data_IF_997846663215
#
_entry.id   IF_997846663215
#
_cell.length_a   1.000
_cell.length_b   1.000
_cell.length_c   1.000
_cell.angle_alpha   90.00
_cell.angle_beta   90.00
_cell.angle_gamma   90.00
#
_symmetry.space_group_name_H-M   'P 1'
#
loop_
_entity.id
_entity.type
_entity.pdbx_description
1 polymer ?
#
# COMPACT_ATOMS: atom_id res chain seq x y z
N UNK A 1 4.20 -7.00 -12.53
CA UNK A 1 3.77 -6.21 -11.00
C UNK A 1 2.85 -6.57 -10.87
N UNK A 2 1.95 -6.23 -9.44
CA UNK A 2 0.52 -7.06 -8.28
C UNK A 2 -0.31 -6.37 -9.30
N UNK A 3 -0.96 -7.58 -10.06
CA UNK A 3 -2.19 -6.83 -11.05
C UNK A 3 -3.72 -6.08 -10.11
N UNK A 4 -3.48 -6.68 -9.16
CA UNK A 4 -4.09 -6.16 -7.87
C UNK A 4 -4.05 -4.52 -7.32
N UNK A 5 -2.90 -3.90 -7.55
CA UNK A 5 -2.72 -2.80 -7.05
C UNK A 5 -2.40 -1.86 -7.79
N UNK A 6 -3.67 -0.77 -8.11
CA UNK A 6 -3.91 -0.28 -9.51
C UNK A 6 -3.04 0.96 -10.01
N UNK A 7 -2.62 1.63 -8.83
CA UNK A 7 -1.91 2.78 -8.29
C UNK A 7 -0.45 2.71 -8.79
N UNK A 8 0.09 1.87 -8.38
CA UNK A 8 1.68 1.17 -7.94
C UNK A 8 1.82 0.73 -9.67
N UNK A 9 3.03 1.45 -10.21
CA UNK A 9 3.39 1.11 -11.65
C UNK A 9 4.64 0.18 -11.63
N UNK A 10 5.63 0.68 -10.12
CA UNK A 10 7.01 -0.23 -10.32
C UNK A 10 7.16 0.21 -8.45
N UNK A 11 7.51 -1.40 -8.52
CA UNK A 11 7.73 -1.23 -6.99
C UNK A 11 9.06 -2.58 -7.03
N UNK A 12 10.62 -1.64 -6.68
CA UNK A 12 11.87 -2.55 -6.45
C UNK A 12 12.35 -2.43 -5.15
N UNK A 13 12.74 -3.41 -4.42
CA UNK A 13 13.50 -3.93 -3.37
C UNK A 13 15.09 -2.95 -3.84
N UNK A 14 15.35 -2.38 -2.58
CA UNK A 14 16.48 -1.41 -2.74
C UNK A 14 17.64 -1.88 -1.65
N UNK A 15 16.98 -2.42 -0.93
CA UNK A 15 17.65 -3.21 0.27
C UNK A 15 18.03 -4.16 -0.35
N UNK A 16 19.70 -4.81 0.04
CA UNK A 16 19.75 -6.40 0.04
C UNK A 16 19.41 -7.24 0.83
N UNK A 17 18.89 -8.47 0.26
CA UNK A 17 18.57 -9.73 1.12
C UNK A 17 17.20 -10.14 0.88
N UNK A 18 16.59 -10.89 1.67
CA UNK A 18 15.54 -11.35 1.64
C UNK A 18 14.67 -9.93 2.36
N UNK A 19 13.07 -10.31 1.74
CA UNK A 19 12.01 -9.44 2.46
C UNK A 19 11.87 -10.33 3.72
N UNK A 20 12.40 -8.76 4.63
CA UNK A 20 12.46 -8.76 5.99
C UNK A 20 12.47 -7.46 7.29
N UNK A 21 11.87 -7.43 8.20
CA UNK A 21 11.68 -6.02 9.09
C UNK A 21 12.74 -5.20 8.31
N UNK A 22 12.81 -3.68 8.40
CA UNK A 22 13.85 -3.12 7.37
C UNK A 22 14.21 -2.95 6.16
N UNK A 23 13.29 -3.89 5.32
CA UNK A 23 13.65 -3.90 4.17
C UNK A 23 13.24 -2.72 3.28
N UNK A 24 13.66 -2.05 2.50
CA UNK A 24 13.46 -0.89 1.76
C UNK A 24 13.22 -0.86 0.20
N UNK A 25 11.83 -0.24 -0.30
CA UNK A 25 11.56 -0.44 -1.49
C UNK A 25 11.35 0.80 -2.14
N UNK A 26 11.76 1.11 -3.45
CA UNK A 26 11.52 2.59 -4.43
C UNK A 26 10.24 2.06 -4.78
N UNK A 27 9.15 2.73 -5.15
CA UNK A 27 8.09 2.82 -5.47
C UNK A 27 7.26 4.06 -6.23
N UNK A 28 7.29 3.49 -7.93
CA UNK A 28 6.69 4.18 -8.57
C UNK A 28 4.97 4.28 -8.59
N UNK A 29 3.98 5.50 -8.00
CA UNK A 29 2.75 5.19 -7.81
C UNK A 29 2.38 6.28 -9.26
N UNK A 30 0.89 6.46 -9.61
CA UNK A 30 0.42 7.40 -9.69
C UNK A 30 -0.94 7.64 -8.55
N UNK A 31 -0.80 9.10 -7.84
CA UNK A 31 -1.94 9.56 -6.90
C UNK A 31 -2.29 11.01 -7.63
N UNK A 32 -3.41 10.66 -7.98
CA UNK A 32 -4.83 11.76 -8.47
C UNK A 32 -4.33 12.23 -10.14
N UNK A 33 -3.95 11.17 -10.67
CA UNK A 33 -3.34 11.16 -11.89
C UNK A 33 -1.64 11.89 -12.34
N UNK A 34 -0.71 11.74 -10.43
CA UNK A 34 0.23 12.38 -10.45
C UNK A 34 1.59 11.66 -10.28
N UNK A 35 2.43 11.64 -11.18
CA UNK A 35 3.29 9.91 -11.00
C UNK A 35 4.28 10.50 -9.82
N UNK A 36 4.43 9.58 -8.67
CA UNK A 36 5.33 10.41 -7.62
C UNK A 36 6.22 9.08 -7.31
N UNK A 37 7.25 9.40 -7.21
CA UNK A 37 8.21 8.24 -6.80
C UNK A 37 7.92 8.37 -5.12
N UNK A 38 8.21 7.50 -4.39
CA UNK A 38 8.71 7.49 -2.93
C UNK A 38 9.49 6.24 -2.51
N UNK A 39 10.24 6.22 -1.23
CA UNK A 39 10.78 5.22 -1.15
C UNK A 39 10.31 4.65 0.42
N UNK A 40 10.17 3.19 0.82
CA UNK A 40 9.55 3.00 1.65
C UNK A 40 10.08 2.13 2.60
N UNK A 41 9.91 1.78 3.92
CA UNK A 41 10.88 0.43 4.98
C UNK A 41 9.35 0.00 5.70
N UNK A 42 9.60 -1.38 5.67
CA UNK A 42 8.82 -2.30 6.26
C UNK A 42 9.34 -2.42 7.58
N UNK A 43 8.31 -1.89 8.36
CA UNK A 43 8.50 -1.35 9.61
C UNK A 43 8.26 -2.49 10.31
N UNK A 44 7.23 -3.64 10.18
CA UNK A 44 6.95 -4.64 10.72
C UNK A 44 6.50 -5.68 9.91
N UNK A 45 7.24 -6.89 10.02
CA UNK A 45 6.58 -8.42 9.18
C UNK A 45 6.28 -9.56 10.01
N UNK A 46 5.27 -9.46 10.43
CA UNK A 46 5.12 -11.11 10.49
C UNK A 46 4.10 -11.87 9.56
N UNK A 47 4.50 -13.00 8.75
CA UNK A 47 4.13 -13.60 7.67
C UNK A 47 3.14 -14.37 8.08
N UNK A 48 1.79 -14.06 7.20
CA UNK A 48 0.68 -14.53 7.46
C UNK A 48 -0.19 -13.75 8.35
N UNK A 49 0.24 -12.87 8.85
CA UNK A 49 -0.37 -12.56 10.05
C UNK A 49 -0.67 -10.41 10.09
N UNK A 50 0.88 -9.65 9.85
CA UNK A 50 0.83 -8.70 9.91
C UNK A 50 1.93 -7.84 8.94
N UNK A 51 1.58 -6.99 8.63
CA UNK A 51 2.58 -6.04 7.52
C UNK A 51 2.31 -4.59 7.69
N UNK A 52 3.44 -3.74 8.05
CA UNK A 52 3.64 -1.94 8.35
C UNK A 52 4.32 -2.11 7.09
N UNK A 53 4.22 -0.75 6.40
CA UNK A 53 5.33 -0.28 5.47
C UNK A 53 4.49 1.83 5.97
N UNK A 54 5.95 1.81 5.69
CA UNK A 54 6.37 3.54 6.17
C UNK A 54 7.02 4.05 5.05
N UNK A 55 6.46 5.80 4.33
CA UNK A 55 7.39 5.98 3.54
C UNK A 55 8.37 6.79 4.53
N UNK A 56 9.40 6.88 3.83
CA UNK A 56 10.58 7.73 4.76
C UNK A 56 11.56 8.60 3.87
N UNK A 57 10.87 8.98 2.38
CA UNK A 57 11.13 9.30 1.08
C UNK A 57 10.19 9.80 0.65
N UNK A 58 10.33 11.16 -0.35
CA UNK A 58 9.05 11.74 -1.43
C UNK A 58 8.45 12.21 -0.80
N UNK A 59 6.82 13.13 -1.59
CA UNK A 59 6.24 13.68 -1.33
C UNK A 59 5.16 13.70 -0.35
N UNK A 60 4.77 12.35 -0.32
CA UNK A 60 4.08 11.90 0.38
C UNK A 60 4.26 11.18 1.55
N UNK A 61 4.33 11.32 2.64
CA UNK A 61 4.52 10.50 3.99
C UNK A 61 3.08 9.61 4.37
N UNK A 62 3.21 8.62 4.47
CA UNK A 62 2.57 7.69 4.66
C UNK A 62 2.83 6.44 5.59
N UNK A 63 1.99 5.99 6.52
CA UNK A 63 1.73 4.24 6.63
C UNK A 63 0.57 3.77 6.54
N UNK A 64 0.80 2.92 6.17
CA UNK A 64 0.05 1.22 5.95
C UNK A 64 0.26 0.37 6.48
N UNK A 65 -0.53 -0.44 7.50
CA UNK A 65 -0.80 -1.68 8.22
C UNK A 65 -2.07 -2.09 7.65
N UNK A 66 -1.51 -3.81 7.06
CA UNK A 66 -1.93 -4.74 6.79
C UNK A 66 -2.47 -5.50 7.95
N UNK A 67 -3.79 -6.49 8.44
CA UNK A 67 -3.90 -7.34 9.30
C UNK A 67 -4.65 -8.45 8.15
N UNK A 68 -3.92 -9.81 8.72
CA UNK A 68 -4.33 -11.01 8.15
C UNK A 68 -4.93 -11.75 9.30
N UNK A 69 -6.19 -12.16 9.30
CA UNK A 69 -7.04 -12.79 10.18
C UNK A 69 -7.64 -14.22 9.66
N UNK A 70 -7.48 -15.22 10.08
CA UNK A 70 -8.81 -16.09 9.91
C UNK A 70 -9.86 -15.88 10.12
N UNK A 71 -10.78 -16.55 8.94
CA UNK A 71 -12.26 -16.64 9.24
C UNK A 71 -12.58 -17.59 8.78
N UNK A 72 -13.68 -18.29 9.01
CA UNK A 72 -14.55 -19.36 8.86
C UNK A 72 -14.86 -19.84 7.33
N UNK A 73 -14.18 -18.67 6.44
CA UNK A 73 -14.57 -19.43 4.99
C UNK A 73 -13.51 -18.51 4.12
N UNK A 74 -12.45 -18.42 4.76
CA UNK A 74 -10.88 -18.02 4.42
C UNK A 74 -10.21 -16.77 4.90
N UNK A 75 -9.67 -16.32 4.78
CA UNK A 75 -8.46 -14.87 4.97
C UNK A 75 -9.39 -13.69 4.92
N UNK A 76 -9.69 -13.16 6.12
CA UNK A 76 -10.31 -11.71 6.14
C UNK A 76 -9.17 -10.69 5.89
N UNK A 77 -9.12 -10.12 5.62
CA UNK A 77 -7.76 -9.12 5.19
C UNK A 77 -8.20 -7.69 5.70
N UNK A 78 -7.75 -6.68 6.28
CA UNK A 78 -8.00 -5.26 6.80
C UNK A 78 -6.54 -4.49 6.70
N UNK A 79 -6.86 -3.10 6.20
CA UNK A 79 -6.33 -2.22 6.47
C UNK A 79 -6.03 -1.25 7.16
N UNK A 80 -5.61 -0.17 7.91
CA UNK A 80 -5.26 0.79 8.35
C UNK A 80 -4.62 1.71 7.58
N UNK A 81 -4.36 2.79 7.44
CA UNK A 81 -3.33 3.84 6.50
C UNK A 81 -3.82 5.12 6.88
N UNK A 82 -2.94 5.92 7.22
CA UNK A 82 -2.61 7.42 7.68
C UNK A 82 -1.70 7.88 6.70
N UNK A 83 -2.45 8.92 5.78
CA UNK A 83 -1.47 9.64 4.67
C UNK A 83 -1.79 11.09 4.99
N UNK A 84 -0.81 11.90 4.46
CA UNK A 84 -0.37 13.14 4.54
C UNK A 84 -0.25 13.62 3.28
N UNK A 85 -1.17 14.03 2.81
CA UNK A 85 -1.49 14.93 1.93
C UNK A 85 -1.17 16.03 1.12
N UNK A 86 -0.34 16.64 2.52
CA UNK A 86 0.09 18.47 2.50
C UNK A 86 1.31 18.58 1.60
N UNK A 87 1.60 17.33 1.09
CA UNK A 87 2.88 17.61 0.11
C UNK A 87 2.32 17.86 -1.34
N UNK A 88 1.22 17.89 -1.38
CA UNK A 88 0.55 17.32 -2.88
C UNK A 88 -0.02 19.13 -3.29
N UNK A 89 -0.07 19.59 -2.36
CA UNK A 89 -0.35 21.57 -2.90
C UNK A 89 -1.67 21.94 -1.44
N UNK A 90 -1.54 23.40 -1.66
CA UNK A 90 -2.97 23.83 -0.94
C UNK A 90 -4.36 23.17 -1.42
N UNK A 91 -5.11 23.10 -0.42
CA UNK A 91 -6.46 22.72 -1.06
C UNK A 91 -6.94 21.32 -1.45
N UNK A 92 -5.97 20.20 -0.95
CA UNK A 92 -6.63 18.49 -1.94
C UNK A 92 -7.36 18.12 -0.09
N UNK A 93 -7.91 18.94 0.74
CA UNK A 93 -8.25 17.98 2.04
C UNK A 93 -9.69 17.28 1.79
N UNK A 94 -10.36 17.73 1.27
CA UNK A 94 -12.01 17.27 1.63
C UNK A 94 -12.20 16.05 0.31
N UNK A 95 -11.84 16.33 -0.90
CA UNK A 95 -12.02 14.77 -1.87
C UNK A 95 -10.87 13.49 -1.73
N UNK A 96 -9.75 13.74 -1.46
CA UNK A 96 -8.76 13.34 -1.16
C UNK A 96 -8.96 12.11 -0.33
N UNK A 97 -9.92 12.27 1.14
CA UNK A 97 -9.72 11.11 1.83
C UNK A 97 -10.54 10.02 1.18
N UNK A 98 -11.82 10.59 0.57
CA UNK A 98 -12.92 9.71 0.19
C UNK A 98 -12.44 8.73 -1.33
N UNK A 99 -11.04 9.82 -2.24
CA UNK A 99 -10.44 9.39 -3.37
C UNK A 99 -9.48 7.94 -2.67
N UNK A 100 -8.63 8.20 -1.87
CA UNK A 100 -8.14 7.16 -1.23
C UNK A 100 -8.72 5.92 -0.72
N UNK A 101 -10.03 6.31 0.21
CA UNK A 101 -10.33 5.03 0.15
C UNK A 101 -11.24 4.53 -0.53
N UNK A 102 -11.85 4.89 -2.10
CA UNK A 102 -12.55 4.45 -2.54
C UNK A 102 -11.34 3.17 -3.47
N UNK A 103 -10.13 3.97 -3.27
CA UNK A 103 -8.71 3.44 -4.24
C UNK A 103 -8.72 2.21 -3.57
N UNK A 104 -8.33 2.27 -1.82
CA UNK A 104 -8.01 1.15 -1.37
C UNK A 104 -9.34 -0.28 -1.36
N UNK A 105 -10.21 0.40 -1.62
CA UNK A 105 -11.32 -0.89 -1.75
C UNK A 105 -11.38 -1.58 -3.04
N UNK A 106 -11.25 -0.64 -4.18
CA UNK A 106 -11.18 -1.04 -5.21
C UNK A 106 -9.48 -2.38 -5.52
N UNK A 107 -8.88 -1.93 -4.60
CA UNK A 107 -7.63 -2.76 -4.89
C UNK A 107 -7.84 -3.72 -4.09
N UNK A 108 -8.50 -3.93 -3.06
CA UNK A 108 -8.99 -5.18 -1.80
C UNK A 108 -10.38 -5.85 -2.73
N UNK A 109 -10.82 -5.38 -2.98
CA UNK A 109 -11.99 -6.08 -4.11
C UNK A 109 -11.17 -6.96 -5.07
N UNK A 110 -10.32 -6.30 -5.74
CA UNK A 110 -9.42 -6.67 -7.54
C UNK A 110 -8.26 -7.94 -6.86
N UNK A 111 -7.76 -8.09 -5.17
CA UNK A 111 -7.20 -8.51 -4.69
C UNK A 111 -7.98 -9.87 -4.56
N UNK A 112 -9.28 -9.98 -3.95
CA UNK A 112 -9.65 -10.73 -3.67
C UNK A 112 -10.49 -11.63 -5.19
N UNK A 113 -10.72 -10.86 -5.85
CA UNK A 113 -11.19 -11.35 -7.52
C UNK A 113 -9.60 -12.00 -7.68
N UNK A 114 -8.66 -11.65 -7.76
CA UNK A 114 -7.78 -12.46 -8.55
C UNK A 114 -7.46 -13.76 -8.06
N UNK A 115 -7.10 -13.97 -6.17
CA UNK A 115 -7.37 -14.90 -4.72
C UNK A 115 -7.92 -16.08 -5.40
N UNK A 116 -9.32 -15.58 -5.46
CA UNK A 116 -11.20 -16.48 -5.49
C UNK A 116 -10.68 -17.14 -7.55
N UNK A 117 -10.04 -16.74 -7.85
CA UNK A 117 -9.60 -17.09 -9.29
C UNK A 117 -9.13 -18.25 -9.69
N UNK A 118 -7.99 -18.31 -8.45
CA UNK A 118 -7.04 -19.35 -8.26
C UNK A 118 -5.96 -19.46 -9.23
N UNK A 119 -5.65 -18.03 -9.59
CA UNK A 119 -4.37 -17.24 -9.72
C UNK A 119 -3.18 -17.55 -8.88
#
# INVERSE_FOLDING_TARGET
MPEWASNIAKCTQISDGKLEEGSCFEVISSVMGKTLTHEVIIISLNPGFKYTVQSYSGPLPFRIEYNLQDSKKGTFISSKSEIDFSGLGPFISKIVEGFAKNQFEKDHQRLKELLESGI
#
